data_IF_684126274049
#
_entry.id   IF_684126274049
#
_cell.length_a   1.000
_cell.length_b   1.000
_cell.length_c   1.000
_cell.angle_alpha   90.00
_cell.angle_beta   90.00
_cell.angle_gamma   90.00
#
_symmetry.space_group_name_H-M   'P 1'
#
loop_
_entity.id
_entity.type
_entity.pdbx_description
1 polymer ?
#
# COMPACT_ATOMS: atom_id res chain seq x y z
N UNK A 1 68.84 -40.47 32.57
CA UNK A 1 68.70 -39.90 33.89
C UNK A 1 69.31 -38.29 34.08
N UNK A 2 68.32 -37.55 34.37
CA UNK A 2 68.27 -35.67 34.88
C UNK A 2 68.75 -35.11 33.83
N UNK A 3 68.61 -33.92 33.54
CA UNK A 3 67.55 -33.18 34.06
C UNK A 3 67.27 -31.99 33.28
N UNK A 4 65.84 -31.46 33.44
CA UNK A 4 65.48 -30.32 33.32
C UNK A 4 66.50 -28.94 32.88
N UNK A 5 65.50 -27.95 31.92
CA UNK A 5 65.43 -27.00 32.22
C UNK A 5 64.75 -26.15 30.79
N UNK A 6 63.12 -25.59 31.18
CA UNK A 6 62.57 -25.00 29.99
C UNK A 6 62.76 -23.78 30.16
N UNK A 7 62.64 -23.12 28.87
CA UNK A 7 62.52 -21.35 28.58
C UNK A 7 61.60 -21.85 27.71
N UNK A 8 60.69 -20.99 27.89
CA UNK A 8 59.20 -20.98 27.67
C UNK A 8 59.32 -19.16 27.24
N UNK A 9 59.73 -19.12 26.13
CA UNK A 9 59.24 -16.93 26.04
C UNK A 9 58.07 -17.28 25.93
N UNK A 10 57.62 -16.02 27.01
CA UNK A 10 56.37 -15.55 27.33
C UNK A 10 56.12 -14.18 26.16
N UNK A 11 55.74 -14.85 24.76
CA UNK A 11 54.74 -13.68 24.01
C UNK A 11 53.71 -13.85 24.60
N UNK A 12 53.65 -12.48 24.92
CA UNK A 12 52.05 -11.70 25.57
C UNK A 12 51.63 -10.88 23.80
N UNK A 13 50.78 -11.61 23.00
CA UNK A 13 50.27 -11.20 22.14
C UNK A 13 48.80 -10.52 22.95
N UNK A 14 49.31 -9.20 23.27
CA UNK A 14 47.91 -8.25 23.25
C UNK A 14 47.23 -8.51 22.46
N UNK A 15 46.15 -9.14 22.12
CA UNK A 15 44.73 -8.51 21.40
C UNK A 15 44.08 -7.60 21.54
N UNK A 16 44.53 -6.16 21.72
CA UNK A 16 43.62 -5.08 21.95
C UNK A 16 42.17 -5.36 21.38
N UNK A 17 41.44 -5.95 22.36
CA UNK A 17 39.86 -5.81 21.68
C UNK A 17 39.85 -4.45 21.23
N UNK A 18 39.51 -4.22 19.66
CA UNK A 18 38.69 -3.09 18.83
C UNK A 18 37.89 -3.28 19.42
N UNK A 19 37.17 -3.06 20.86
CA UNK A 19 36.07 -2.50 20.80
C UNK A 19 35.81 -1.54 19.76
N UNK A 20 35.04 -2.10 17.88
CA UNK A 20 34.41 -0.74 18.00
C UNK A 20 32.94 -0.98 18.20
N UNK A 21 33.13 0.63 19.11
CA UNK A 21 32.32 1.49 19.27
C UNK A 21 32.06 1.90 18.13
N UNK A 22 30.72 1.63 17.67
CA UNK A 22 30.07 2.10 16.63
C UNK A 22 29.63 3.49 17.61
N UNK A 23 30.31 4.45 17.09
CA UNK A 23 29.54 5.85 17.29
C UNK A 23 28.14 5.94 17.46
N UNK A 24 27.56 5.76 18.33
CA UNK A 24 26.24 6.29 19.25
C UNK A 24 25.83 7.29 18.79
N UNK A 25 25.72 7.90 17.94
CA UNK A 25 25.45 9.79 17.80
C UNK A 25 24.55 9.87 18.77
N UNK A 26 25.03 11.23 18.71
CA UNK A 26 24.15 11.92 20.21
C UNK A 26 22.88 12.37 19.52
N UNK A 27 22.10 11.22 19.47
CA UNK A 27 20.51 11.85 19.03
C UNK A 27 19.94 12.38 20.47
N UNK A 28 19.41 13.31 20.08
CA UNK A 28 18.87 14.05 21.47
C UNK A 28 17.50 13.48 21.57
N UNK A 29 16.69 13.57 22.52
CA UNK A 29 14.98 13.57 22.79
C UNK A 29 14.50 14.18 21.84
N UNK A 30 14.69 15.38 21.15
CA UNK A 30 13.98 15.85 20.66
C UNK A 30 14.23 15.87 18.98
N UNK A 31 15.29 15.56 18.75
CA UNK A 31 15.75 14.97 17.47
C UNK A 31 15.03 13.37 17.00
N UNK A 32 14.72 12.69 18.01
CA UNK A 32 14.51 11.34 18.18
C UNK A 32 12.78 11.42 17.60
N UNK A 33 12.00 12.84 18.37
CA UNK A 33 10.61 13.20 18.25
C UNK A 33 10.30 13.93 17.21
N UNK A 34 11.43 14.45 16.60
CA UNK A 34 10.94 14.88 15.11
C UNK A 34 10.89 13.84 14.01
N UNK A 35 12.32 13.30 14.32
CA UNK A 35 12.66 11.90 13.47
C UNK A 35 11.47 10.97 13.08
N UNK A 36 10.48 10.39 14.36
CA UNK A 36 9.84 9.81 14.28
C UNK A 36 8.64 10.19 13.56
N UNK A 37 8.07 11.59 14.16
CA UNK A 37 7.04 11.77 13.66
C UNK A 37 7.05 11.51 12.10
N UNK A 38 7.93 12.47 11.07
CA UNK A 38 7.74 12.53 10.09
C UNK A 38 7.98 11.13 9.48
N UNK A 39 8.55 10.16 9.86
CA UNK A 39 8.89 9.06 9.57
C UNK A 39 7.82 8.18 9.96
N UNK A 40 6.83 8.39 10.76
CA UNK A 40 5.55 8.13 11.12
C UNK A 40 4.35 8.42 9.91
N UNK A 41 4.43 9.26 9.37
CA UNK A 41 3.50 9.94 8.47
C UNK A 41 4.02 9.49 7.24
N UNK A 42 5.43 9.62 6.98
CA UNK A 42 5.75 8.75 5.59
C UNK A 42 5.25 7.07 5.52
N UNK A 43 5.63 6.52 6.75
CA UNK A 43 5.21 5.27 6.69
C UNK A 43 3.66 4.67 7.15
N UNK A 44 2.64 5.66 7.48
CA UNK A 44 1.24 5.48 7.74
C UNK A 44 0.77 4.85 6.69
N UNK A 45 0.63 5.32 5.01
CA UNK A 45 -0.22 4.26 4.06
C UNK A 45 0.40 3.18 3.89
N UNK A 46 1.72 2.80 4.39
CA UNK A 46 2.50 1.67 3.97
C UNK A 46 1.85 0.77 5.01
N UNK A 47 1.59 1.36 6.17
CA UNK A 47 1.28 0.29 7.37
C UNK A 47 -0.30 -0.10 7.30
N UNK A 48 -1.00 1.08 6.65
CA UNK A 48 -2.66 0.45 6.38
C UNK A 48 -2.76 0.18 5.67
N UNK A 49 -1.68 -0.33 4.18
CA UNK A 49 -1.60 -1.19 3.08
C UNK A 49 -1.49 -2.31 3.69
N UNK A 50 -0.37 -2.48 4.64
CA UNK A 50 0.03 -4.00 4.85
C UNK A 50 -1.28 -4.41 5.61
N UNK A 51 -1.90 -3.23 6.54
CA UNK A 51 -2.58 -4.14 7.38
C UNK A 51 -3.71 -5.32 6.58
N UNK A 52 -4.14 -4.42 5.50
CA UNK A 52 -4.99 -4.98 4.35
C UNK A 52 -4.84 -6.01 3.78
N UNK A 53 -3.55 -6.38 2.97
CA UNK A 53 -2.52 -7.00 2.34
C UNK A 53 -2.74 -8.35 3.67
N UNK A 54 -2.24 -7.96 4.69
CA UNK A 54 -2.45 -9.16 5.53
C UNK A 54 -3.91 -9.47 6.15
N UNK A 55 -4.69 -8.90 6.16
CA UNK A 55 -5.88 -9.79 6.47
C UNK A 55 -6.44 -10.03 5.34
N UNK A 56 -6.56 -9.41 3.81
CA UNK A 56 -7.24 -9.78 2.77
C UNK A 56 -6.13 -10.85 1.77
N UNK A 57 -5.13 -10.92 1.95
CA UNK A 57 -4.38 -12.29 1.38
C UNK A 57 -3.73 -13.59 2.40
N UNK A 58 -2.88 -12.98 3.50
CA UNK A 58 -1.77 -13.65 4.64
C UNK A 58 -2.86 -14.03 6.16
N UNK A 59 -3.68 -13.84 6.07
CA UNK A 59 -4.26 -14.45 7.44
C UNK A 59 -6.02 -14.86 6.97
N UNK A 60 -6.16 -16.21 6.64
CA UNK A 60 -7.33 -16.99 5.98
C UNK A 60 -8.54 -16.93 7.34
N UNK A 61 -8.19 -16.05 8.43
CA UNK A 61 -9.31 -16.54 9.33
C UNK A 61 -9.97 -14.95 9.86
N UNK A 62 -9.31 -13.84 8.86
CA UNK A 62 -9.25 -12.48 9.58
C UNK A 62 -10.82 -12.06 9.13
N UNK A 63 -11.96 -12.89 8.60
CA UNK A 63 -13.08 -12.26 7.75
C UNK A 63 -13.29 -11.34 7.16
N UNK A 64 -11.70 -11.12 6.62
CA UNK A 64 -11.90 -9.87 5.64
C UNK A 64 -10.89 -10.94 4.08
N UNK A 65 -10.96 -12.00 4.21
CA UNK A 65 -9.92 -12.61 3.72
C UNK A 65 -10.53 -13.13 2.15
N UNK A 66 -9.52 -12.69 1.14
CA UNK A 66 -10.26 -12.96 -0.16
C UNK A 66 -9.65 -14.18 -1.08
N UNK A 67 -8.17 -14.02 -1.01
CA UNK A 67 -7.77 -15.36 -1.52
C UNK A 67 -6.21 -15.22 -1.31
N UNK A 68 -5.30 -16.02 -1.37
CA UNK A 68 -4.07 -16.32 -1.32
C UNK A 68 -3.14 -14.83 -2.55
N UNK A 69 -2.45 -14.66 -2.34
CA UNK A 69 -1.15 -14.20 -3.58
C UNK A 69 -1.29 -14.55 -4.80
N UNK A 70 -0.88 -13.67 -5.52
CA UNK A 70 -1.76 -14.09 -7.53
C UNK A 70 -2.46 -15.21 -7.84
N UNK A 71 -3.51 -14.87 -6.69
CA UNK A 71 -5.29 -15.37 -7.19
C UNK A 71 -6.10 -14.46 -7.11
N UNK A 72 -7.01 -14.26 -8.39
CA UNK A 72 -7.85 -13.40 -8.36
C UNK A 72 -8.93 -14.00 -7.53
N UNK A 73 -9.56 -13.14 -7.17
CA UNK A 73 -10.89 -12.85 -6.49
C UNK A 73 -11.85 -12.19 -7.35
N UNK A 74 -13.05 -12.44 -7.37
CA UNK A 74 -13.89 -12.03 -8.21
C UNK A 74 -15.35 -12.29 -7.25
N UNK A 75 -15.40 -10.26 -7.05
CA UNK A 75 -17.37 -10.70 -5.87
C UNK A 75 -18.16 -10.19 -6.90
N UNK A 76 -19.17 -10.99 -7.60
CA UNK A 76 -20.04 -10.37 -8.31
C UNK A 76 -21.60 -10.12 -7.85
N UNK A 77 -21.40 -9.16 -6.83
CA UNK A 77 -22.07 -8.56 -5.82
C UNK A 77 -21.84 -7.27 -5.96
N UNK A 78 -23.43 -6.53 -6.07
CA UNK A 78 -23.06 -5.02 -5.92
C UNK A 78 -22.68 -4.55 -4.00
N UNK A 79 -22.21 -3.96 -3.82
CA UNK A 79 -21.83 -3.82 -2.25
C UNK A 79 -23.44 -2.93 -1.74
N UNK A 80 -23.94 -3.14 -0.59
CA UNK A 80 -24.88 -3.15 0.21
C UNK A 80 -24.45 -1.81 1.85
N UNK A 81 -25.33 -1.90 2.33
CA UNK A 81 -24.72 -1.23 3.81
C UNK A 81 -24.09 -2.38 4.51
N UNK A 82 -24.79 -3.23 4.43
CA UNK A 82 -24.26 -4.34 5.38
C UNK A 82 -22.52 -4.88 5.16
N UNK A 83 -21.89 -4.21 4.20
CA UNK A 83 -20.61 -4.68 3.26
C UNK A 83 -19.44 -3.36 4.02
N UNK A 84 -19.22 -3.97 5.40
CA UNK A 84 -18.50 -3.27 5.84
C UNK A 84 -16.54 -3.35 5.91
N UNK A 85 -16.11 -3.69 4.99
CA UNK A 85 -14.98 -4.62 5.06
C UNK A 85 -13.91 -3.19 4.52
N UNK A 86 -14.65 -2.53 3.28
CA UNK A 86 -14.02 -1.65 2.52
C UNK A 86 -14.77 -0.27 3.38
N UNK A 87 -13.75 0.61 3.28
CA UNK A 87 -14.57 2.01 3.44
C UNK A 87 -14.84 2.70 2.49
N UNK A 88 -16.54 2.91 1.86
CA UNK A 88 -17.50 3.58 0.88
C UNK A 88 -17.03 3.07 0.07
N UNK A 89 -17.57 1.39 0.07
CA UNK A 89 -17.72 0.74 -1.05
C UNK A 89 -19.12 1.62 -2.43
N UNK A 90 -18.45 1.47 -3.72
CA UNK A 90 -19.21 1.55 -4.38
C UNK A 90 -20.63 0.67 -4.90
N UNK A 91 -21.43 0.98 -5.32
CA UNK A 91 -22.85 0.34 -5.49
C UNK A 91 -23.40 0.70 -7.03
N UNK A 92 -22.05 0.47 -7.94
CA UNK A 92 -22.11 0.90 -9.79
C UNK A 92 -21.04 -0.49 -10.34
N UNK A 93 -20.56 -1.18 -9.32
CA UNK A 93 -19.70 -1.84 -9.64
C UNK A 93 -19.35 -3.16 -9.02
N UNK A 94 -18.86 -4.66 -9.68
CA UNK A 94 -18.36 -5.33 -9.53
C UNK A 94 -16.93 -5.32 -8.92
N UNK A 95 -16.52 -6.41 -8.06
CA UNK A 95 -15.34 -5.65 -7.49
C UNK A 95 -14.35 -7.23 -7.70
N UNK A 96 -12.93 -7.19 -7.87
CA UNK A 96 -12.25 -8.41 -8.41
C UNK A 96 -11.01 -7.77 -7.54
N UNK A 97 -10.31 -8.73 -7.38
CA UNK A 97 -8.70 -8.22 -6.75
C UNK A 97 -8.01 -9.04 -6.36
N UNK A 98 -6.98 -9.10 -7.11
CA UNK A 98 -5.23 -9.94 -6.95
C UNK A 98 -4.25 -9.13 -5.72
N UNK A 99 -4.22 -9.58 -5.25
CA UNK A 99 -2.83 -9.61 -4.45
C UNK A 99 -1.64 -9.75 -4.65
N UNK A 100 -0.62 -9.19 -5.55
CA UNK A 100 0.48 -10.16 -6.20
C UNK A 100 1.41 -9.90 -5.70
N UNK A 101 2.38 -11.35 -5.41
CA UNK A 101 3.22 -11.18 -4.91
C UNK A 101 4.54 -11.62 -6.09
N UNK A 102 5.56 -10.80 -6.40
CA UNK A 102 6.02 -10.56 -7.24
C UNK A 102 7.80 -10.96 -7.01
N UNK A 103 8.10 -11.21 -5.64
CA UNK A 103 9.65 -11.71 -5.48
C UNK A 103 9.95 -12.62 -6.25
N UNK A 104 9.05 -13.84 -6.53
CA UNK A 104 9.83 -14.77 -7.28
C UNK A 104 10.20 -14.83 -8.67
N UNK A 105 8.44 -14.60 -9.43
CA UNK A 105 8.86 -14.43 -10.17
C UNK A 105 7.16 -13.41 -11.07
N UNK A 106 7.69 -12.42 -12.10
CA UNK A 106 6.80 -11.89 -12.46
C UNK A 106 5.16 -12.54 -12.81
N UNK A 107 4.40 -12.02 -13.04
CA UNK A 107 2.73 -12.43 -12.69
C UNK A 107 2.01 -11.83 -14.27
N UNK A 108 1.07 -12.48 -14.89
CA UNK A 108 0.65 -12.23 -15.72
C UNK A 108 -1.08 -12.24 -15.53
N UNK A 109 -1.64 -11.06 -15.68
CA UNK A 109 -3.05 -10.32 -15.98
C UNK A 109 -3.63 -11.05 -17.42
N UNK A 110 -4.36 -11.31 -17.69
CA UNK A 110 -5.61 -11.33 -18.91
C UNK A 110 -6.58 -10.52 -18.69
N UNK A 111 -7.36 -9.68 -19.78
CA UNK A 111 -8.74 -9.36 -19.66
C UNK A 111 -8.89 -9.35 -20.87
N UNK A 112 -10.53 -10.14 -21.19
CA UNK A 112 -10.92 -9.91 -22.24
C UNK A 112 -11.07 -8.64 -23.04
N UNK A 113 -11.61 -8.89 -24.15
CA UNK A 113 -12.12 -8.04 -24.78
C UNK A 113 -13.76 -7.34 -24.74
N UNK A 114 -13.82 -6.01 -24.18
CA UNK A 114 -15.02 -5.42 -23.65
C UNK A 114 -16.00 -5.34 -25.03
N UNK A 115 -17.23 -6.28 -25.23
CA UNK A 115 -17.68 -6.11 -26.84
C UNK A 115 -19.21 -4.59 -26.11
N UNK A 116 -19.54 -4.16 -24.66
CA UNK A 116 -20.86 -3.71 -24.79
C UNK A 116 -20.22 -2.06 -24.37
N UNK A 117 -19.15 -1.77 -24.28
CA UNK A 117 -18.50 -0.22 -24.34
C UNK A 117 -18.83 -0.30 -22.46
N UNK A 118 -19.12 -1.07 -21.60
CA UNK A 118 -19.02 -1.29 -20.01
C UNK A 118 -18.09 -0.54 -19.61
N UNK A 119 -18.15 0.30 -18.96
CA UNK A 119 -16.64 0.73 -18.09
C UNK A 119 -16.12 -0.51 -17.22
N UNK A 120 -14.87 -1.10 -17.27
CA UNK A 120 -13.82 -1.41 -15.84
C UNK A 120 -12.70 -1.01 -16.19
N UNK A 121 -12.13 -1.19 -15.33
CA UNK A 121 -10.65 -0.67 -14.56
C UNK A 121 -9.86 -1.58 -13.56
N UNK A 122 -8.96 -2.40 -13.52
CA UNK A 122 -8.21 -2.29 -12.34
C UNK A 122 -6.99 -1.17 -11.94
N UNK A 123 -7.23 -1.08 -11.25
CA UNK A 123 -6.20 -0.02 -10.32
C UNK A 123 -5.14 -0.63 -9.88
N UNK A 124 -3.78 -0.12 -10.43
CA UNK A 124 -2.80 -1.07 -9.83
C UNK A 124 -1.62 -0.14 -8.77
N UNK A 125 -1.93 -0.53 -7.45
CA UNK A 125 -1.21 -0.01 -6.18
C UNK A 125 -0.12 -0.82 -5.76
N UNK A 126 0.78 -0.12 -5.69
CA UNK A 126 2.49 -0.37 -5.08
C UNK A 126 2.21 -0.97 -3.56
N UNK A 127 3.06 -1.04 -2.81
CA UNK A 127 3.24 -1.01 -1.53
C UNK A 127 3.47 0.67 -0.59
N UNK A 128 4.06 1.49 -1.70
CA UNK A 128 3.64 2.45 -1.39
C UNK A 128 2.79 3.98 -1.40
N UNK A 129 1.45 2.77 -1.74
CA UNK A 129 0.50 3.20 -2.07
C UNK A 129 0.07 4.25 -3.46
N UNK A 130 0.90 4.25 -4.40
CA UNK A 130 0.70 4.88 -5.00
C UNK A 130 -0.14 4.31 -6.69
N UNK A 131 -1.11 4.76 -7.32
CA UNK A 131 -1.65 4.03 -8.60
C UNK A 131 -0.56 3.91 -9.72
N UNK A 132 0.11 3.12 -9.85
CA UNK A 132 1.50 3.08 -10.10
C UNK A 132 0.82 2.45 -12.13
N UNK A 133 -0.25 2.42 -12.39
CA UNK A 133 -1.03 2.08 -13.41
C UNK A 133 -2.56 1.82 -13.28
N UNK A 134 -3.06 1.66 -14.77
CA UNK A 134 -4.51 1.34 -14.77
C UNK A 134 -4.68 0.42 -15.73
N UNK A 135 -5.66 -0.73 -15.64
CA UNK A 135 -5.77 -1.72 -16.94
C UNK A 135 -7.32 -1.29 -17.12
N UNK A 136 -8.12 -1.02 -17.88
CA UNK A 136 -9.53 -0.97 -18.23
C UNK A 136 -9.72 0.54 -18.65
N UNK A 137 -11.17 0.48 -19.54
CA UNK A 137 -12.10 1.08 -20.74
C UNK A 137 -11.16 2.69 -21.18
N UNK A 138 -10.92 3.35 -20.04
CA UNK A 138 -10.67 4.47 -20.00
C UNK A 138 -8.80 4.84 -20.61
N UNK A 139 -7.78 3.88 -19.94
CA UNK A 139 -6.73 3.51 -19.86
C UNK A 139 -6.23 2.97 -21.18
N UNK A 140 -6.34 1.58 -21.54
CA UNK A 140 -6.19 0.75 -22.24
C UNK A 140 -7.26 0.35 -23.40
N UNK A 141 -8.54 0.76 -23.26
CA UNK A 141 -9.87 0.48 -24.11
C UNK A 141 -10.54 -0.58 -24.00
N UNK A 142 -10.85 -1.05 -24.88
CA UNK A 142 -11.82 -2.43 -24.85
C UNK A 142 -11.74 -3.71 -25.57
N UNK A 143 -10.40 -3.58 -26.31
CA UNK A 143 -9.36 -4.82 -27.01
C UNK A 143 -9.19 -5.73 -25.46
N UNK A 144 -9.02 -7.57 -25.69
CA UNK A 144 -8.17 -8.43 -24.91
C UNK A 144 -7.07 -7.23 -24.70
N UNK A 145 -6.85 -8.02 -23.46
CA UNK A 145 -5.03 -7.74 -23.59
C UNK A 145 -4.19 -8.14 -22.52
N UNK A 146 -3.02 -8.85 -22.26
CA UNK A 146 -2.17 -9.31 -21.62
C UNK A 146 -0.72 -8.76 -20.40
N UNK A 147 -1.04 -8.59 -19.32
CA UNK A 147 -0.47 -7.08 -18.42
C UNK A 147 0.52 -8.31 -17.78
N UNK A 148 1.82 -8.32 -17.98
CA UNK A 148 2.94 -8.53 -16.87
C UNK A 148 3.48 -7.43 -15.84
N UNK A 149 3.05 -8.07 -14.47
CA UNK A 149 3.42 -7.20 -13.29
C UNK A 149 5.20 -7.83 -13.03
N UNK A 150 6.10 -6.97 -12.59
CA UNK A 150 7.06 -7.40 -12.60
C UNK A 150 7.75 -6.64 -11.50
N UNK A 151 8.29 -7.14 -9.87
CA UNK A 151 9.05 -6.48 -9.14
C UNK A 151 10.27 -5.88 -9.04
N UNK A 152 10.94 -5.15 -8.31
CA UNK A 152 11.42 -3.82 -8.82
C UNK A 152 13.12 -4.04 -8.99
N UNK A 153 13.42 -5.64 -9.00
CA UNK A 153 14.63 -6.50 -9.10
C UNK A 153 14.36 -7.30 -10.45
N UNK A 154 13.41 -7.37 -10.69
CA UNK A 154 13.59 -7.84 -12.63
C UNK A 154 14.29 -7.59 -13.81
N UNK A 155 15.04 -8.26 -14.03
CA UNK A 155 15.51 -7.34 -15.62
C UNK A 155 15.35 -8.78 -16.59
N UNK A 156 14.62 -9.27 -16.72
CA UNK A 156 14.45 -10.24 -17.82
C UNK A 156 13.87 -10.00 -18.97
N UNK A 157 13.34 -11.02 -19.90
CA UNK A 157 12.57 -10.49 -21.47
C UNK A 157 11.66 -10.50 -21.09
N UNK A 158 10.70 -9.41 -21.93
CA UNK A 158 9.03 -9.74 -22.10
C UNK A 158 9.07 -10.86 -23.54
N UNK A 159 8.21 -11.24 -22.45
CA UNK A 159 7.69 -12.33 -24.05
C UNK A 159 6.80 -11.75 -25.05
N UNK A 160 6.60 -12.81 -26.09
CA UNK A 160 5.55 -12.31 -26.92
C UNK A 160 4.17 -12.39 -26.32
N UNK A 161 3.33 -11.28 -26.70
CA UNK A 161 1.86 -11.34 -26.89
C UNK A 161 1.46 -10.70 -25.44
N UNK A 162 2.80 -9.93 -24.76
CA UNK A 162 2.56 -9.03 -23.32
C UNK A 162 2.19 -7.63 -24.48
N UNK A 163 0.71 -7.28 -23.87
CA UNK A 163 0.52 -5.97 -23.82
C UNK A 163 1.55 -4.36 -23.79
N UNK A 164 1.51 -4.26 -22.28
CA UNK A 164 2.35 -4.00 -21.48
C UNK A 164 3.25 -4.63 -20.16
N UNK A 165 4.35 -4.27 -19.75
CA UNK A 165 4.81 -4.07 -18.43
C UNK A 165 5.15 -3.20 -17.87
N UNK A 166 4.37 -3.78 -16.16
CA UNK A 166 4.27 -2.42 -14.92
C UNK A 166 5.06 -3.03 -14.02
N UNK A 167 6.03 -1.84 -13.85
CA UNK A 167 6.87 -2.08 -13.11
C UNK A 167 6.77 -1.41 -11.67
N UNK A 168 6.58 -2.31 -10.56
CA UNK A 168 6.58 -2.42 -9.05
C UNK A 168 7.81 -1.74 -8.92
N UNK A 169 7.84 -0.40 -7.49
CA UNK A 169 9.37 -0.34 -6.78
C UNK A 169 9.10 -1.26 -5.45
N UNK A 170 8.40 -1.79 -5.68
CA UNK A 170 8.20 -3.21 -4.48
C UNK A 170 7.18 -4.50 -5.07
N UNK A 171 7.75 -5.54 -3.86
CA UNK A 171 7.79 -7.17 -4.47
C UNK A 171 6.26 -7.27 -4.53
N UNK A 172 5.42 -6.29 -3.80
CA UNK A 172 3.56 -6.70 -3.56
C UNK A 172 2.99 -5.38 -4.05
N UNK A 173 2.31 -5.56 -4.90
CA UNK A 173 1.27 -5.07 -5.32
C UNK A 173 -0.47 -5.13 -5.45
N UNK A 174 -1.21 -4.41 -5.36
CA UNK A 174 -2.47 -4.87 -5.55
C UNK A 174 -3.61 -4.25 -6.60
N UNK A 175 -3.82 -5.04 -7.42
CA UNK A 175 -4.73 -4.85 -8.80
C UNK A 175 -6.12 -5.02 -8.36
N UNK A 176 -6.95 -4.04 -7.92
CA UNK A 176 -8.39 -3.70 -7.44
C UNK A 176 -9.00 -3.33 -8.70
N UNK A 177 -10.12 -4.75 -9.05
CA UNK A 177 -10.86 -4.39 -9.95
C UNK A 177 -12.13 -3.83 -10.27
N UNK A 178 -12.78 -3.07 -10.88
CA UNK A 178 -14.27 -3.05 -11.00
C UNK A 178 -15.04 -3.01 -12.57
N UNK A 179 -16.20 -3.56 -12.21
CA UNK A 179 -16.71 -3.76 -13.76
C UNK A 179 -17.60 -3.61 -13.26
N UNK A 180 -18.13 -2.73 -14.20
CA UNK A 180 -19.77 -1.42 -14.53
C UNK A 180 -20.58 -2.99 -14.45
N UNK A 181 -21.89 -2.47 -13.52
CA UNK A 181 -23.17 -2.90 -13.83
C UNK A 181 -24.41 -2.35 -14.18
N UNK A 182 -24.73 -2.18 -15.45
CA UNK A 182 -25.78 -0.79 -15.90
C UNK A 182 -26.86 -1.31 -14.93
N UNK A 183 -27.73 -1.70 -14.58
CA UNK A 183 -28.49 -2.09 -13.37
C UNK A 183 -28.97 -3.84 -13.04
N UNK A 184 -29.89 -4.12 -12.46
CA UNK A 184 -30.57 -5.56 -12.17
C UNK A 184 -30.32 -6.42 -13.27
N UNK A 185 -30.58 -5.77 -14.50
CA UNK A 185 -31.01 -7.03 -15.67
C UNK A 185 -29.44 -7.27 -16.68
N UNK A 186 -28.68 -6.71 -16.19
CA UNK A 186 -27.16 -6.73 -16.58
C UNK A 186 -26.22 -7.50 -15.79
N UNK A 187 -26.51 -7.53 -14.64
CA UNK A 187 -25.79 -8.35 -13.12
C UNK A 187 -25.26 -9.78 -14.22
N UNK A 188 -25.56 -10.54 -14.92
CA UNK A 188 -25.30 -11.60 -15.74
C UNK A 188 -24.02 -11.27 -16.57
N UNK A 189 -24.26 -10.65 -17.55
CA UNK A 189 -23.32 -9.97 -18.21
C UNK A 189 -21.74 -9.61 -17.80
N UNK A 190 -22.20 -8.75 -16.31
CA UNK A 190 -20.74 -8.07 -15.93
C UNK A 190 -20.18 -9.93 -15.12
N UNK A 191 -21.30 -10.42 -14.63
CA UNK A 191 -20.60 -11.54 -14.04
C UNK A 191 -19.54 -12.25 -15.74
N UNK A 192 -20.19 -12.50 -16.42
CA UNK A 192 -19.86 -12.94 -17.52
C UNK A 192 -18.11 -12.57 -17.98
N UNK A 193 -18.28 -10.69 -18.26
CA UNK A 193 -16.71 -10.14 -18.21
C UNK A 193 -15.69 -10.85 -16.94
N UNK A 194 -16.38 -10.55 -15.73
CA UNK A 194 -15.26 -10.95 -14.70
C UNK A 194 -14.79 -12.39 -15.13
N UNK A 195 -15.36 -13.40 -15.05
CA UNK A 195 -15.06 -14.77 -15.22
C UNK A 195 -14.09 -14.75 -17.14
N UNK A 196 -14.28 -13.76 -17.34
CA UNK A 196 -12.84 -13.66 -18.49
C UNK A 196 -11.51 -13.02 -17.91
N UNK A 197 -11.44 -12.36 -16.74
CA UNK A 197 -10.42 -12.18 -16.35
C UNK A 197 -9.60 -13.26 -15.89
N UNK A 198 -8.09 -13.41 -15.97
CA UNK A 198 -7.32 -14.17 -15.43
C UNK A 198 -6.25 -13.79 -15.44
N UNK A 199 -5.11 -14.53 -14.05
CA UNK A 199 -4.29 -14.03 -13.42
C UNK A 199 -3.33 -15.65 -13.52
N UNK A 200 -1.78 -15.14 -13.69
CA UNK A 200 -1.53 -16.88 -14.22
C UNK A 200 0.26 -16.18 -14.19
N UNK A 201 1.14 -17.19 -13.87
CA UNK A 201 2.85 -16.79 -13.57
C UNK A 201 3.61 -16.77 -14.70
N UNK A 202 4.45 -16.20 -14.64
CA UNK A 202 5.00 -15.77 -15.92
C UNK A 202 5.28 -17.44 -16.44
N UNK A 203 6.04 -18.28 -15.52
CA UNK A 203 6.02 -19.69 -16.09
C UNK A 203 4.70 -20.74 -16.59
N UNK A 204 3.89 -20.26 -16.53
CA UNK A 204 2.45 -20.43 -16.76
C UNK A 204 2.13 -20.22 -18.29
N UNK A 205 2.16 -18.84 -18.23
CA UNK A 205 2.31 -18.13 -19.93
C UNK A 205 3.05 -18.33 -21.14
N UNK A 206 4.34 -18.93 -20.15
CA UNK A 206 5.33 -19.22 -21.04
C UNK A 206 5.19 -21.19 -21.00
N UNK A 207 4.22 -22.03 -20.91
CA UNK A 207 3.94 -23.27 -20.88
C UNK A 207 4.69 -24.06 -19.90
N UNK A 208 5.66 -23.72 -19.00
CA UNK A 208 6.29 -24.09 -18.23
C UNK A 208 6.26 -25.00 -16.87
N UNK A 209 6.36 -26.21 -16.62
CA UNK A 209 6.12 -26.68 -15.11
C UNK A 209 6.36 -25.66 -13.74
N UNK A 210 5.18 -25.46 -13.58
CA UNK A 210 5.16 -24.47 -11.97
C UNK A 210 5.38 -25.16 -10.92
N UNK A 211 6.85 -25.49 -10.65
CA UNK A 211 6.75 -25.77 -9.10
C UNK A 211 6.77 -24.32 -8.61
N UNK A 212 5.61 -23.26 -8.26
CA UNK A 212 5.15 -22.57 -7.45
C UNK A 212 6.34 -22.60 -5.98
N UNK A 213 7.37 -22.27 -6.07
CA UNK A 213 8.24 -22.60 -5.33
C UNK A 213 7.49 -21.60 -3.82
N UNK A 214 7.32 -22.31 -3.02
CA UNK A 214 6.58 -21.72 -1.80
C UNK A 214 7.45 -20.66 -1.54
N UNK A 215 6.42 -19.25 -1.55
CA UNK A 215 6.83 -17.58 -1.69
C UNK A 215 8.13 -17.28 -0.61
N UNK A 216 9.71 -17.80 -0.79
CA UNK A 216 10.39 -17.86 0.27
C UNK A 216 10.77 -16.53 1.19
N UNK A 217 9.57 -15.57 1.43
CA UNK A 217 10.09 -14.70 1.92
C UNK A 217 8.04 -13.96 2.77
N UNK A 218 8.28 -15.03 4.19
CA UNK A 218 7.01 -14.69 4.86
C UNK A 218 7.76 -14.39 6.58
N UNK A 219 9.25 -12.99 6.25
CA UNK A 219 9.17 -12.29 7.18
C UNK A 219 8.64 -11.12 7.52
N UNK A 220 7.51 -10.53 7.10
CA UNK A 220 6.81 -9.49 7.35
C UNK A 220 5.92 -10.78 8.83
N UNK A 221 6.03 -9.49 9.98
CA UNK A 221 5.76 -9.68 11.29
C UNK A 221 4.35 -9.69 11.31
N UNK A 222 3.26 -10.66 11.84
CA UNK A 222 2.00 -10.46 11.40
C UNK A 222 1.58 -9.10 12.23
N UNK A 223 0.42 -8.58 11.47
CA UNK A 223 -0.07 -7.56 11.80
C UNK A 223 -0.22 -7.25 13.49
N UNK A 224 0.09 -6.11 14.07
CA UNK A 224 -0.70 -6.17 15.37
C UNK A 224 -0.96 -4.63 15.75
N UNK A 225 -2.26 -4.23 15.26
CA UNK A 225 -2.40 -2.86 15.81
C UNK A 225 -2.28 -2.22 17.25
N UNK A 226 -1.85 -2.76 17.98
CA UNK A 226 -0.92 -1.72 19.23
C UNK A 226 0.66 -1.12 18.40
N UNK A 227 0.96 -2.49 17.92
CA UNK A 227 2.81 -2.23 18.07
C UNK A 227 2.90 -1.65 16.69
N UNK A 228 1.78 -1.27 15.64
CA UNK A 228 2.08 -0.29 14.77
C UNK A 228 1.74 1.01 14.96
N UNK A 229 1.73 1.21 16.42
CA UNK A 229 1.46 2.85 17.41
C UNK A 229 2.33 3.78 18.46
N UNK A 230 3.00 2.18 18.53
CA UNK A 230 4.55 2.49 19.31
C UNK A 230 5.55 2.34 18.62
N UNK A 231 6.89 2.25 19.20
CA UNK A 231 8.53 2.31 18.32
C UNK A 231 8.44 1.48 18.08
N UNK A 232 7.53 -0.14 17.99
CA UNK A 232 7.43 -1.04 17.09
C UNK A 232 7.23 -0.93 15.98
N UNK A 233 6.32 0.15 15.32
CA UNK A 233 6.27 0.53 13.78
C UNK A 233 7.49 0.86 13.01
N UNK A 234 8.72 0.72 13.73
CA UNK A 234 9.86 0.84 12.99
C UNK A 234 10.30 -0.61 12.35
N UNK A 235 9.83 -1.53 13.19
CA UNK A 235 10.29 -2.89 13.08
C UNK A 235 9.04 -3.36 11.57
N UNK A 236 8.42 -2.93 11.65
CA UNK A 236 7.10 -3.10 10.77
C UNK A 236 7.42 -2.71 9.32
N UNK A 237 7.91 -1.21 9.74
CA UNK A 237 8.60 -0.49 8.00
C UNK A 237 9.63 -0.99 7.87
N UNK A 238 10.72 -1.40 8.62
CA UNK A 238 11.83 -2.29 7.93
C UNK A 238 11.43 -3.20 7.06
N UNK A 239 10.54 -4.15 7.87
CA UNK A 239 10.13 -5.28 7.10
C UNK A 239 9.67 -5.11 5.84
N UNK A 240 8.50 -4.20 5.67
CA UNK A 240 7.92 -3.87 4.75
C UNK A 240 9.03 -3.57 3.52
N UNK A 241 10.06 -2.57 4.04
CA UNK A 241 11.23 -1.85 3.11
C UNK A 241 11.80 -3.00 2.65
N UNK A 242 11.93 -3.87 3.35
CA UNK A 242 12.85 -5.13 3.05
C UNK A 242 12.38 -5.33 1.52
N UNK A 243 11.24 -5.35 0.63
CA UNK A 243 10.30 -5.67 0.28
C UNK A 243 10.33 -4.60 -0.97
N UNK A 244 10.73 -3.56 -1.05
CA UNK A 244 10.63 -1.89 -1.74
C UNK A 244 11.90 -1.59 -2.25
N UNK A 245 12.25 -0.93 -2.92
CA UNK A 245 13.14 -0.03 -3.73
C UNK A 245 12.93 1.38 -3.17
N UNK A 246 13.83 2.34 -2.01
CA UNK A 246 14.10 3.77 -1.74
C UNK A 246 14.29 4.33 -2.82
N UNK A 247 13.17 5.09 -3.32
CA UNK A 247 13.27 6.03 -4.53
C UNK A 247 14.57 7.22 -4.23
N UNK A 248 15.64 7.52 -5.16
CA UNK A 248 16.84 8.41 -4.90
C UNK A 248 16.16 9.13 -4.56
N UNK A 249 15.35 10.02 -4.83
CA UNK A 249 14.95 11.21 -4.09
C UNK A 249 14.36 11.32 -2.54
N UNK A 250 14.46 10.02 -2.20
CA UNK A 250 13.99 9.99 -0.53
C UNK A 250 15.28 9.29 -0.14
N UNK A 251 16.55 9.02 -0.42
CA UNK A 251 17.68 8.80 0.43
C UNK A 251 18.13 9.57 1.18
N UNK A 252 18.22 10.99 0.99
CA UNK A 252 18.47 11.80 2.37
C UNK A 252 17.59 11.38 3.60
N UNK A 253 15.98 11.32 3.28
CA UNK A 253 14.85 11.14 3.89
C UNK A 253 15.58 9.72 5.16
N UNK A 254 15.71 9.13 4.11
CA UNK A 254 15.87 7.83 4.54
C UNK A 254 17.44 7.89 5.75
N UNK A 255 18.54 8.32 5.04
CA UNK A 255 19.14 8.35 6.09
C UNK A 255 18.63 9.28 7.19
N UNK A 256 17.95 10.13 7.19
CA UNK A 256 17.68 10.57 8.70
C UNK A 256 16.89 9.81 9.65
N UNK A 257 15.93 9.01 8.90
CA UNK A 257 15.01 8.14 9.69
C UNK A 257 16.31 7.24 10.52
N UNK A 258 17.27 6.34 9.44
CA UNK A 258 18.21 5.58 10.39
C UNK A 258 18.55 5.95 11.67
N UNK A 259 18.55 7.08 12.04
CA UNK A 259 19.01 7.39 13.31
C UNK A 259 18.03 7.36 14.30
N UNK A 260 17.15 7.07 14.08
CA UNK A 260 15.80 6.21 15.18
C UNK A 260 15.33 4.52 14.89
N UNK A 261 16.62 3.93 14.10
CA UNK A 261 16.84 2.69 13.81
C UNK A 261 15.71 2.33 12.41
N UNK A 262 15.20 3.19 11.73
CA UNK A 262 14.86 2.58 10.28
C UNK A 262 15.83 2.00 9.62
N UNK A 263 15.87 1.23 9.05
CA UNK A 263 16.87 0.25 8.13
C UNK A 263 16.14 -0.90 7.56
N UNK A 264 15.65 -0.32 5.99
CA UNK A 264 15.33 -1.65 5.34
C UNK A 264 15.68 -3.13 5.76
N UNK A 265 14.87 -4.22 6.35
CA UNK A 265 15.27 -5.52 6.89
C UNK A 265 15.72 -5.71 7.80
N UNK A 266 15.70 -4.68 8.91
CA UNK A 266 16.84 -4.81 9.98
C UNK A 266 15.60 -4.67 10.85
N UNK A 267 15.70 -5.82 11.75
CA UNK A 267 15.08 -6.10 13.59
C UNK A 267 15.01 -4.56 14.17
N UNK A 268 13.88 -3.97 14.76
CA UNK A 268 13.89 -3.00 15.56
C UNK A 268 13.96 -3.69 16.76
N UNK A 269 14.88 -3.01 18.07
CA UNK A 269 14.75 -3.33 19.42
C UNK A 269 15.01 -2.38 19.98
N UNK A 270 13.82 -1.95 20.83
CA UNK A 270 13.88 -0.51 21.64
C UNK A 270 14.86 -0.48 22.89
N UNK A 271 15.33 -1.79 23.37
CA UNK A 271 16.30 -2.02 24.22
C UNK A 271 17.66 -1.07 24.05
N UNK A 272 18.26 -1.42 22.79
CA UNK A 272 19.19 -0.48 21.98
C UNK A 272 19.08 0.71 22.33
N UNK A 273 18.11 0.94 22.72
CA UNK A 273 17.67 2.99 22.92
C UNK A 273 17.87 3.39 24.33
N UNK A 274 18.08 4.50 24.36
CA UNK A 274 17.96 4.89 25.60
C UNK A 274 16.61 5.48 26.37
N UNK A 275 16.11 4.88 27.38
CA UNK A 275 14.68 5.20 27.62
C UNK A 275 13.99 6.52 27.48
N UNK A 276 14.88 7.75 27.39
CA UNK A 276 14.32 8.67 27.22
C UNK A 276 14.53 8.78 25.56
N UNK A 277 15.08 8.48 24.44
CA UNK A 277 14.95 8.27 22.98
C UNK A 277 13.95 7.26 22.54
N UNK A 278 13.66 6.57 23.54
CA UNK A 278 12.32 5.34 23.65
C UNK A 278 10.66 6.63 23.51
N UNK A 279 10.87 7.10 24.68
CA UNK A 279 9.71 7.63 24.73
C UNK A 279 9.55 9.25 24.01
N UNK A 280 10.56 9.40 23.22
CA UNK A 280 10.32 10.58 22.48
C UNK A 280 10.06 10.21 21.13
N UNK A 281 10.36 9.02 20.73
CA UNK A 281 10.09 8.58 19.42
C UNK A 281 8.61 8.12 19.47
N UNK A 282 7.75 7.97 20.88
CA UNK A 282 6.81 7.43 20.61
C UNK A 282 5.80 8.68 21.04
N UNK A 283 6.04 9.68 21.21
CA UNK A 283 5.88 11.13 21.53
C UNK A 283 5.67 11.71 20.06
N UNK A 284 6.51 11.12 19.15
CA UNK A 284 6.64 12.09 17.79
C UNK A 284 5.83 11.14 17.13
N UNK A 285 5.34 9.88 16.97
CA UNK A 285 4.08 8.80 16.90
C UNK A 285 2.96 9.17 16.86
N UNK A 286 2.79 9.92 18.31
CA UNK A 286 1.13 10.40 18.87
C UNK A 286 1.19 12.12 18.26
N UNK A 287 2.50 12.57 17.72
CA UNK A 287 1.91 14.01 17.33
C UNK A 287 1.64 13.61 15.72
N UNK A 288 2.60 12.67 15.00
CA UNK A 288 2.17 12.26 13.84
C UNK A 288 0.60 11.85 13.33
N UNK A 289 0.65 11.22 14.44
CA UNK A 289 -0.71 10.70 14.01
C UNK A 289 -1.94 11.92 14.39
N UNK A 290 -1.90 12.85 15.40
CA UNK A 290 -2.45 14.29 15.57
C UNK A 290 -2.41 14.75 14.05
N UNK A 291 -1.15 14.86 13.11
CA UNK A 291 -0.97 16.01 12.57
C UNK A 291 -2.04 15.18 10.87
N UNK A 292 -1.78 13.65 11.05
CA UNK A 292 -2.88 13.14 9.78
C UNK A 292 -3.73 13.16 10.07
N UNK A 293 -4.53 13.31 11.63
CA UNK A 293 -6.08 13.44 11.69
C UNK A 293 -6.23 14.86 10.95
N UNK A 294 -5.92 16.02 11.81
CA UNK A 294 -6.23 17.05 11.40
C UNK A 294 -5.73 17.27 9.65
N UNK A 295 -4.63 16.89 9.39
CA UNK A 295 -5.00 17.01 7.73
C UNK A 295 -5.92 16.68 7.00
N UNK A 296 -6.56 15.14 7.53
CA UNK A 296 -7.14 14.31 6.93
C UNK A 296 -8.87 15.26 6.37
N UNK A 297 -9.36 16.02 7.87
CA UNK A 297 -10.50 16.83 7.79
C UNK A 297 -10.44 18.10 6.98
N UNK A 298 -9.22 18.40 6.13
CA UNK A 298 -8.84 19.73 5.82
C UNK A 298 -8.23 19.38 3.76
N UNK A 299 -8.95 17.82 3.65
CA UNK A 299 -8.38 17.21 2.47
C UNK A 299 -9.15 17.71 1.69
N UNK A 300 -8.75 18.33 -0.05
CA UNK A 300 -9.55 18.90 -1.12
C UNK A 300 -10.04 20.36 -0.57
N UNK A 301 -11.04 21.05 -1.42
CA UNK A 301 -11.58 21.60 -1.17
C UNK A 301 -13.21 21.63 -1.11
N UNK A 302 -14.02 23.20 -0.34
CA UNK A 302 -15.26 22.83 0.02
C UNK A 302 -16.39 24.10 -0.68
N UNK A 303 -16.65 23.47 -1.41
CA UNK A 303 -17.64 24.47 -2.66
C UNK A 303 -18.87 24.34 -2.50
N UNK A 304 -20.06 24.82 -2.64
CA UNK A 304 -21.21 24.73 -2.49
C UNK A 304 -21.58 23.71 -1.86
N UNK A 305 -21.37 23.27 -0.09
CA UNK A 305 -21.27 22.52 0.38
C UNK A 305 -20.72 20.91 0.26
N UNK A 306 -19.75 20.89 -0.57
CA UNK A 306 -19.43 19.72 -1.31
C UNK A 306 -17.95 19.74 -1.21
N UNK A 307 -17.04 18.53 -0.74
CA UNK A 307 -16.63 18.49 -0.76
C UNK A 307 -15.53 17.48 -1.36
N UNK A 308 -14.80 18.54 -2.23
CA UNK A 308 -14.02 18.44 -3.53
C UNK A 308 -12.63 17.39 -3.52
N UNK A 309 -12.56 16.24 -3.40
CA UNK A 309 -10.77 16.25 -2.94
C UNK A 309 -10.33 15.42 -4.13
N UNK A 310 -9.12 16.61 -4.42
CA UNK A 310 -8.50 16.17 -5.64
C UNK A 310 -6.96 15.89 -5.28
N UNK A 311 -6.20 15.78 -6.00
CA UNK A 311 -4.59 15.19 -5.94
C UNK A 311 -4.33 14.40 -4.58
N UNK A 312 -4.99 14.11 -3.94
CA UNK A 312 -4.91 13.38 -2.28
C UNK A 312 -4.15 12.00 -3.05
N UNK A 313 -4.22 11.24 -3.73
CA UNK A 313 -3.77 10.02 -4.65
C UNK A 313 -3.49 10.02 -6.07
N UNK A 314 -2.69 9.45 -6.67
CA UNK A 314 -1.71 9.66 -7.72
C UNK A 314 -0.55 8.46 -7.85
N UNK A 315 -0.02 9.13 -8.82
CA UNK A 315 1.00 8.12 -9.19
C UNK A 315 2.54 9.10 -7.81
N UNK A 316 3.44 8.04 -8.53
CA UNK A 316 4.72 8.27 -7.25
C UNK A 316 5.27 9.74 -7.80
N UNK A 317 5.15 10.11 -8.81
CA UNK A 317 5.53 12.13 -9.11
C UNK A 317 4.12 12.97 -8.84
N UNK A 318 3.52 12.67 -9.08
CA UNK A 318 2.14 13.41 -8.48
C UNK A 318 1.90 13.37 -6.70
N UNK A 319 2.37 12.19 -6.03
CA UNK A 319 2.20 12.30 -4.87
C UNK A 319 3.65 12.43 -3.93
N UNK A 320 4.76 12.83 -5.23
CA UNK A 320 6.31 13.19 -4.52
C UNK A 320 6.40 14.61 -3.68
N UNK A 321 7.28 14.11 -2.48
CA UNK A 321 7.34 15.24 -1.62
C UNK A 321 5.71 15.59 -0.59
N UNK A 322 4.40 14.81 -1.01
CA UNK A 322 3.33 15.63 -0.36
C UNK A 322 3.02 14.08 1.11
N UNK A 323 3.91 13.27 1.43
CA UNK A 323 3.80 12.88 2.45
C UNK A 323 2.80 12.69 3.24
N UNK A 324 2.59 14.08 3.74
CA UNK A 324 1.12 14.26 4.97
C UNK A 324 0.03 14.10 4.50
N UNK A 325 -0.22 14.52 3.19
CA UNK A 325 -1.59 14.51 2.40
C UNK A 325 -1.76 13.00 2.05
N UNK A 326 -0.41 12.32 1.91
CA UNK A 326 -1.08 10.90 1.42
C UNK A 326 -1.20 10.44 2.64
N UNK A 327 -1.04 10.72 3.81
CA UNK A 327 -0.84 9.74 5.36
C UNK A 327 -2.42 10.28 5.55
N UNK A 328 -2.50 11.38 4.96
CA UNK A 328 -4.56 12.33 5.63
C UNK A 328 -5.01 11.33 4.30
N UNK A 329 -4.86 10.84 3.48
CA UNK A 329 -5.83 10.69 2.44
C UNK A 329 -5.90 9.06 2.49
N UNK A 330 -4.81 7.95 3.18
CA UNK A 330 -4.64 6.86 3.45
C UNK A 330 -5.63 6.86 4.73
N UNK A 331 -5.23 7.56 5.81
CA UNK A 331 -6.48 7.97 6.81
C UNK A 331 -7.65 7.66 6.65
N UNK A 332 -7.94 8.68 5.67
CA UNK A 332 -9.34 9.29 5.15
C UNK A 332 -9.91 8.29 4.19
N UNK A 333 -9.60 7.13 3.35
CA UNK A 333 -9.89 6.56 2.65
C UNK A 333 -8.70 5.81 1.58
N UNK A 334 -8.28 4.79 1.97
CA UNK A 334 -7.17 4.19 1.48
C UNK A 334 -7.70 3.63 -0.20
N UNK A 335 -6.44 3.86 -0.94
CA UNK A 335 -6.69 3.64 -2.00
C UNK A 335 -7.54 4.01 -2.98
N UNK A 336 -7.53 5.34 -3.06
CA UNK A 336 -8.71 6.50 -3.69
C UNK A 336 -7.44 6.54 -4.98
N UNK A 337 -9.00 6.69 -6.22
CA UNK A 337 -8.21 7.13 -7.83
C UNK A 337 -7.46 8.10 -8.02
N UNK A 338 -6.92 8.09 -8.85
CA UNK A 338 -6.18 9.36 -9.81
C UNK A 338 -7.70 10.20 -10.34
N UNK A 339 -7.28 11.55 -10.18
CA UNK A 339 -8.69 12.40 -10.35
C UNK A 339 -9.30 11.76 -11.99
N UNK A 340 -8.21 11.37 -12.91
CA UNK A 340 -8.93 11.06 -14.30
C UNK A 340 -9.42 10.05 -14.44
N UNK A 341 -9.36 8.94 -13.15
CA UNK A 341 -10.13 8.09 -13.37
C UNK A 341 -11.40 8.08 -12.86
N UNK A 342 -11.40 8.81 -11.68
CA UNK A 342 -12.53 8.43 -10.78
C UNK A 342 -12.73 10.19 -9.90
N UNK A 343 -13.68 10.54 -9.35
CA UNK A 343 -13.69 11.88 -9.03
C UNK A 343 -15.05 11.48 -8.24
N UNK A 344 -15.00 11.96 -6.81
CA UNK A 344 -16.25 11.70 -5.47
C UNK A 344 -16.25 12.80 -4.87
N UNK A 345 -17.33 13.74 -5.39
CA UNK A 345 -18.06 15.08 -4.54
C UNK A 345 -18.70 14.29 -3.58
N UNK A 346 -18.38 14.56 -2.21
CA UNK A 346 -19.35 14.14 -0.90
C UNK A 346 -19.57 15.31 -0.33
N UNK A 347 -20.81 15.21 0.55
CA UNK A 347 -21.37 15.96 1.48
C UNK A 347 -21.93 15.01 2.31
N UNK A 348 -21.74 15.58 3.83
CA UNK A 348 -22.38 15.81 4.96
C UNK A 348 -22.98 16.28 5.54
N UNK A 349 -23.68 17.83 4.94
CA UNK A 349 -24.12 19.13 5.24
C UNK A 349 -25.41 19.11 4.20
N UNK A 350 -26.24 19.62 4.21
CA UNK A 350 -27.44 20.47 3.48
C UNK A 350 -26.82 21.74 2.95
N UNK A 351 -27.72 22.61 1.77
CA UNK A 351 -27.95 23.71 1.68
C UNK A 351 -27.52 25.08 2.77
N UNK A 352 -28.17 24.99 4.07
CA UNK A 352 -27.84 25.46 4.93
C UNK A 352 -26.73 25.55 6.10
N UNK A 353 -25.96 24.28 5.85
CA UNK A 353 -24.79 23.80 6.26
C UNK A 353 -25.14 23.09 7.45
N UNK A 354 -26.20 22.77 7.68
CA UNK A 354 -26.81 21.56 8.89
C UNK A 354 -26.68 20.03 8.64
N UNK A 355 -26.02 19.47 9.22
CA UNK A 355 -25.73 18.13 8.93
C UNK A 355 -26.96 17.44 8.57
N UNK A 356 -26.34 16.13 7.03
CA UNK A 356 -27.12 15.67 6.66
C UNK A 356 -28.15 14.38 7.98
N UNK A 357 -29.43 14.51 7.92
CA UNK A 357 -30.12 13.49 8.95
C UNK A 357 -30.98 13.35 8.59
N UNK A 358 -31.42 11.82 8.14
CA UNK A 358 -32.75 11.41 7.00
C UNK A 358 -34.16 10.82 8.46
N UNK A 359 -33.86 10.91 9.72
CA UNK A 359 -34.69 11.48 10.61
C UNK A 359 -35.31 11.90 11.11
N UNK A 360 -35.05 13.44 10.49
CA UNK A 360 -35.20 14.60 10.62
C UNK A 360 -35.75 15.76 9.28
N UNK A 361 -35.49 15.54 8.25
CA UNK A 361 -35.77 15.60 7.22
C UNK A 361 -35.85 15.10 6.02
N UNK A 362 -36.20 15.61 4.87
CA UNK A 362 -36.62 14.74 3.36
C UNK A 362 -35.40 16.24 2.64
N UNK A 363 -34.97 15.90 1.62
CA UNK A 363 -33.67 16.66 1.12
C UNK A 363 -34.47 16.76 -0.14
N UNK A 364 -33.59 17.39 -0.99
CA UNK A 364 -34.20 17.33 -2.61
C UNK A 364 -32.67 17.65 -3.41
N UNK A 365 -32.01 16.75 -4.20
CA UNK A 365 -30.98 17.19 -4.65
C UNK A 365 -30.91 17.60 -6.31
N UNK A 366 -31.45 18.59 -6.54
CA UNK A 366 -31.19 19.48 -8.15
C UNK A 366 -30.08 19.63 -8.49
N UNK A 367 -29.94 18.69 -10.04
CA UNK A 367 -28.83 19.26 -10.97
C UNK A 367 -29.74 19.94 -12.24
N UNK A 368 -29.19 21.26 -12.54
CA UNK A 368 -30.30 21.92 -13.70
C UNK A 368 -29.23 20.68 -15.11
N UNK A 369 -30.19 21.03 -15.90
CA UNK A 369 -29.92 19.94 -17.31
C UNK A 369 -28.81 20.21 -18.08
N UNK A 370 -28.40 21.43 -18.12
CA UNK A 370 -26.92 21.77 -18.64
C UNK A 370 -25.96 21.83 -17.89
N UNK A 371 -25.73 21.53 -16.40
CA UNK A 371 -24.91 21.47 -15.51
C UNK A 371 -24.40 19.78 -14.75
N UNK A 372 -23.12 19.77 -14.81
CA UNK A 372 -22.69 18.19 -14.37
C UNK A 372 -22.95 18.75 -12.66
N UNK A 373 -23.41 17.51 -11.95
CA UNK A 373 -23.24 17.53 -10.70
C UNK A 373 -21.77 17.62 -10.00
N UNK A 374 -21.43 18.32 -9.18
CA UNK A 374 -20.49 19.43 -8.26
C UNK A 374 -19.07 18.64 -8.62
#
# INVERSE_FOLDING_TARGET
MKNLLAYFLLGVMMFGAISCNSTKQNLTPQEAKQIAEEAYIYAYPMLEHYKMMFAMAMYSESGAYTAPFNVLFNNPKLNGPEDTIIVRPNNDTFYSGVWFDLSNQPQIMEVPEITDERYYSFQIIDMYTHNIDYIGTRKTGFDAGAYMFVGPNWNGETPEGISKVIHSEGNYLLALGRTQVFGPADIKKAQEVMEGYKVMSLGEYLGQDNQIAASPLLNLPPYNPAKVKDENFIGYFNALMAMAKIHPSEKELFEKYAKIGIEPGKPFNPDEYDPEIITAINEGIESGMEKIKAASMELGVRKNGWQLIANAFGTREAMQGKYLTRAAAAYFGLWGNDLEEAFYPETTFDADGEELNGSKHNYLLHFDADQLPP
#
